data_IF_642971262171
#
_entry.id   IF_642971262171
#
_cell.length_a   1.000
_cell.length_b   1.000
_cell.length_c   1.000
_cell.angle_alpha   90.00
_cell.angle_beta   90.00
_cell.angle_gamma   90.00
#
_symmetry.space_group_name_H-M   'P 1'
#
loop_
_entity.id
_entity.type
_entity.pdbx_description
1 polymer ?
#
# COMPACT_ATOMS: atom_id res chain seq x y z
N UNK A 1 -11.76 18.41 14.15
CA UNK A 1 -10.56 19.11 13.71
C UNK A 1 -10.22 20.37 14.24
N UNK A 2 -8.85 19.98 14.93
CA UNK A 2 -8.20 20.81 15.35
C UNK A 2 -7.31 22.36 14.59
N UNK A 3 -8.00 23.33 14.94
CA UNK A 3 -7.69 25.21 14.32
C UNK A 3 -6.38 25.63 14.84
N UNK A 4 -5.64 25.64 14.34
CA UNK A 4 -4.10 26.36 14.95
C UNK A 4 -3.68 27.72 13.80
N UNK A 5 -3.48 28.74 14.47
CA UNK A 5 -2.65 29.95 13.33
C UNK A 5 -1.23 30.26 14.02
N UNK A 6 -0.39 29.81 12.93
CA UNK A 6 0.82 29.68 12.66
C UNK A 6 1.74 30.92 11.95
N UNK A 7 2.37 31.58 12.76
CA UNK A 7 3.28 32.84 11.68
C UNK A 7 4.59 31.88 11.06
N UNK A 8 5.01 32.57 10.21
CA UNK A 8 6.31 32.32 9.45
C UNK A 8 7.46 32.06 10.49
N UNK A 9 8.26 30.42 10.08
CA UNK A 9 9.12 30.21 11.24
C UNK A 9 8.55 29.24 12.24
N UNK A 10 7.27 29.31 12.57
CA UNK A 10 6.59 28.59 13.66
C UNK A 10 6.14 26.96 13.22
N UNK A 11 6.08 26.24 14.11
CA UNK A 11 6.01 24.99 14.16
C UNK A 11 4.75 24.01 14.97
N UNK A 12 4.29 23.20 14.32
CA UNK A 12 2.78 22.48 15.17
C UNK A 12 3.83 21.56 15.11
N UNK A 13 3.47 20.41 16.27
CA UNK A 13 3.80 18.92 16.59
C UNK A 13 3.19 18.23 16.63
N UNK A 14 2.62 16.96 16.08
CA UNK A 14 1.84 16.00 16.21
C UNK A 14 2.27 14.88 16.55
N UNK A 15 1.81 14.07 17.99
CA UNK A 15 2.73 13.35 18.60
C UNK A 15 3.78 13.39 18.85
N UNK A 16 5.02 12.56 19.08
CA UNK A 16 6.15 12.83 19.25
C UNK A 16 7.30 13.07 18.42
N UNK A 17 6.83 12.41 16.78
CA UNK A 17 7.77 12.32 15.75
C UNK A 17 7.13 12.80 14.35
N UNK A 18 6.23 14.07 14.78
CA UNK A 18 5.84 14.62 13.13
C UNK A 18 6.20 16.24 14.00
N UNK A 19 6.68 16.39 12.84
CA UNK A 19 6.68 18.51 12.89
C UNK A 19 6.66 19.15 11.39
N UNK A 20 5.63 19.68 11.39
CA UNK A 20 4.98 20.48 10.75
C UNK A 20 5.64 22.31 10.80
N UNK A 21 6.15 22.66 9.89
CA UNK A 21 7.25 24.01 10.06
C UNK A 21 6.00 25.09 9.15
N UNK A 22 5.66 26.23 9.13
CA UNK A 22 5.58 27.32 8.23
C UNK A 22 7.36 27.69 7.65
N UNK A 23 7.87 27.41 6.70
CA UNK A 23 8.56 27.92 5.86
C UNK A 23 8.61 29.28 5.32
N UNK A 24 7.60 29.76 4.75
CA UNK A 24 7.07 30.87 3.92
C UNK A 24 5.35 30.86 3.29
N UNK A 25 5.04 32.06 3.23
CA UNK A 25 3.89 32.44 2.67
C UNK A 25 3.91 33.48 1.40
N UNK A 26 3.70 32.90 -0.12
CA UNK A 26 3.46 33.53 -1.30
C UNK A 26 2.04 33.46 -1.72
N UNK A 27 1.41 35.14 -0.96
CA UNK A 27 0.20 35.84 -1.86
C UNK A 27 -0.67 34.15 -1.28
N UNK A 28 -1.29 33.48 -1.77
CA UNK A 28 -2.09 32.28 -1.56
C UNK A 28 -1.52 30.92 -1.31
N UNK A 29 -0.42 30.82 -1.40
CA UNK A 29 0.26 29.62 -1.32
C UNK A 29 1.18 29.71 0.12
N UNK A 30 1.33 28.54 0.57
CA UNK A 30 2.18 28.61 2.15
C UNK A 30 2.95 27.47 1.44
N UNK A 31 4.23 27.43 2.22
CA UNK A 31 5.22 26.82 2.15
C UNK A 31 5.31 25.71 3.40
N UNK A 32 4.74 24.68 3.19
CA UNK A 32 5.01 23.45 4.80
C UNK A 32 6.01 22.58 4.98
N UNK A 33 7.01 22.97 5.82
CA UNK A 33 7.94 21.68 5.72
C UNK A 33 7.27 20.71 6.86
N UNK A 34 7.31 19.45 6.34
CA UNK A 34 7.05 18.07 7.38
C UNK A 34 8.23 17.43 7.30
N UNK A 35 8.40 17.34 8.94
CA UNK A 35 9.43 16.53 8.94
C UNK A 35 8.68 15.21 10.09
N UNK A 36 9.27 14.20 9.64
CA UNK A 36 8.15 12.81 9.89
C UNK A 36 9.09 11.28 9.67
N UNK A 37 8.56 10.73 10.74
CA UNK A 37 9.72 9.38 10.66
C UNK A 37 9.32 8.60 9.20
N UNK A 38 10.14 7.74 8.80
CA UNK A 38 10.15 7.25 7.61
C UNK A 38 8.94 5.98 7.58
N UNK A 39 8.43 5.84 8.27
CA UNK A 39 7.13 4.99 8.84
C UNK A 39 5.98 5.74 8.39
N UNK A 40 6.32 6.62 8.40
CA UNK A 40 4.90 7.59 8.74
C UNK A 40 4.98 8.30 7.03
N UNK A 41 3.95 7.65 6.05
CA UNK A 41 3.74 8.49 4.55
C UNK A 41 3.43 9.84 4.88
N UNK A 42 3.51 10.68 3.89
CA UNK A 42 3.38 12.16 3.80
C UNK A 42 3.05 12.23 2.30
N UNK A 43 1.36 12.54 2.07
CA UNK A 43 1.26 12.39 0.86
C UNK A 43 0.59 14.03 0.66
N UNK A 44 0.34 14.75 -0.45
CA UNK A 44 -0.78 15.64 -0.94
C UNK A 44 -2.34 14.84 -1.01
N UNK A 45 -3.23 16.05 -0.07
CA UNK A 45 -4.69 15.77 0.18
C UNK A 45 -4.65 14.72 -1.55
N UNK A 46 -4.94 15.58 -2.49
CA UNK A 46 -5.30 15.11 -4.16
C UNK A 46 -4.49 13.56 -4.52
N UNK A 47 -3.47 13.91 -4.14
CA UNK A 47 -3.00 12.32 -4.79
C UNK A 47 -3.22 11.03 -3.75
N UNK A 48 -3.46 11.42 -2.52
CA UNK A 48 -3.51 10.26 -1.26
C UNK A 48 -5.33 9.71 -2.05
N UNK A 49 -6.11 10.76 -2.30
CA UNK A 49 -7.30 10.28 -2.74
C UNK A 49 -7.95 9.67 -4.05
N UNK A 50 -6.61 10.32 -4.99
CA UNK A 50 -7.13 9.28 -6.14
C UNK A 50 -6.35 7.70 -5.82
N UNK A 51 -5.18 8.04 -5.22
CA UNK A 51 -5.11 6.37 -4.73
C UNK A 51 -5.22 5.27 -3.76
N UNK A 52 -6.46 5.91 -3.46
CA UNK A 52 -7.30 5.31 -2.73
C UNK A 52 -8.20 4.85 -3.00
N UNK A 53 -8.99 5.76 -4.51
CA UNK A 53 -10.04 5.40 -5.41
C UNK A 53 -9.54 4.31 -6.42
N UNK A 54 -8.33 4.27 -6.98
CA UNK A 54 -8.27 3.46 -7.80
C UNK A 54 -7.73 2.09 -7.60
N UNK A 55 -6.97 1.93 -6.14
CA UNK A 55 -6.73 0.68 -5.25
C UNK A 55 -8.73 0.00 -4.56
N UNK A 56 -9.29 0.92 -4.50
CA UNK A 56 -11.00 0.97 -4.15
C UNK A 56 -11.18 -0.06 -5.10
N UNK A 57 -11.17 0.37 -7.08
CA UNK A 57 -11.55 -0.20 -8.44
C UNK A 57 -10.72 -1.54 -8.76
N UNK A 58 -9.66 -1.12 -8.35
CA UNK A 58 -8.71 -2.08 -8.16
C UNK A 58 -9.35 -3.22 -7.81
N UNK A 59 -9.40 -3.86 -6.61
CA UNK A 59 -9.69 -4.33 -5.59
C UNK A 59 -10.93 -4.91 -5.89
N UNK A 60 -12.38 -4.34 -6.77
CA UNK A 60 -13.98 -4.95 -7.33
C UNK A 60 -13.45 -5.55 -8.20
N UNK A 61 -11.99 -5.62 -9.15
CA UNK A 61 -12.48 -6.42 -10.33
C UNK A 61 -12.82 -7.71 -9.93
N UNK A 62 -13.94 -7.93 -10.93
CA UNK A 62 -14.15 -9.54 -11.02
C UNK A 62 -13.56 -10.57 -11.30
N UNK A 63 -13.56 -11.47 -10.48
CA UNK A 63 -13.38 -13.42 -11.48
C UNK A 63 -13.13 -13.39 -12.50
N UNK A 64 -14.32 -12.69 -13.58
CA UNK A 64 -14.33 -12.89 -14.55
C UNK A 64 -13.26 -11.88 -15.69
N UNK A 65 -12.90 -11.09 -14.92
CA UNK A 65 -11.57 -10.30 -15.71
C UNK A 65 -10.28 -10.99 -15.12
N UNK A 66 -10.69 -11.56 -14.10
CA UNK A 66 -8.80 -12.17 -13.86
C UNK A 66 -9.02 -13.42 -14.38
N UNK A 67 -9.99 -14.22 -15.15
CA UNK A 67 -10.00 -15.26 -15.74
C UNK A 67 -9.92 -15.10 -17.52
N UNK A 68 -10.25 -14.24 -17.78
CA UNK A 68 -9.69 -12.94 -18.91
C UNK A 68 -8.21 -12.34 -19.39
N UNK A 69 -7.58 -12.39 -18.11
CA UNK A 69 -6.21 -11.84 -17.86
C UNK A 69 -5.24 -13.01 -18.14
N UNK A 70 -6.06 -14.06 -17.06
CA UNK A 70 -4.63 -15.52 -16.92
C UNK A 70 -4.89 -16.20 -18.27
N UNK A 71 -5.97 -16.01 -19.42
CA UNK A 71 -5.80 -16.50 -20.58
C UNK A 71 -5.57 -15.63 -21.54
N UNK A 72 -5.41 -14.26 -21.65
CA UNK A 72 -4.77 -13.27 -22.45
C UNK A 72 -2.86 -13.69 -22.35
N UNK A 73 -2.63 -13.79 -21.09
CA UNK A 73 -1.04 -14.42 -20.51
C UNK A 73 -0.88 -15.67 -20.99
N UNK A 74 -1.34 -16.98 -20.56
CA UNK A 74 -1.13 -17.55 -21.66
C UNK A 74 -0.99 -17.57 -22.91
N UNK A 75 -1.62 -17.39 -23.21
CA UNK A 75 -1.39 -17.01 -25.19
C UNK A 75 -0.28 -16.69 -25.44
N UNK A 76 0.09 -15.23 -24.79
CA UNK A 76 0.85 -14.48 -24.84
C UNK A 76 2.49 -15.21 -25.13
N UNK A 77 2.98 -15.95 -23.47
CA UNK A 77 3.48 -17.28 -23.14
C UNK A 77 3.59 -18.23 -24.38
N UNK A 78 2.32 -18.95 -25.04
CA UNK A 78 2.60 -19.99 -26.00
C UNK A 78 3.13 -19.57 -27.26
N UNK A 79 3.52 -18.04 -27.13
CA UNK A 79 3.85 -17.80 -28.32
C UNK A 79 5.76 -17.61 -28.31
N UNK A 80 6.13 -17.82 -27.24
CA UNK A 80 7.44 -17.73 -27.09
C UNK A 80 8.48 -18.56 -26.60
N UNK A 81 7.23 -20.13 -26.24
CA UNK A 81 7.86 -21.10 -25.89
C UNK A 81 8.34 -21.85 -26.76
N UNK A 82 9.46 -22.23 -27.20
CA UNK A 82 9.62 -23.19 -28.38
C UNK A 82 9.67 -24.57 -27.61
N UNK A 83 8.66 -25.27 -28.35
CA UNK A 83 8.34 -26.77 -27.93
C UNK A 83 9.89 -27.75 -27.78
N UNK A 84 9.34 -27.95 -26.06
CA UNK A 84 11.03 -28.15 -25.57
C UNK A 84 11.10 -28.38 -23.75
N UNK A 85 10.16 -27.18 -23.16
CA UNK A 85 10.72 -27.13 -21.82
C UNK A 85 9.62 -27.57 -20.53
N UNK A 86 9.99 -28.40 -19.78
CA UNK A 86 8.94 -29.34 -18.60
C UNK A 86 7.97 -28.46 -18.26
N UNK A 87 7.03 -28.98 -17.96
CA UNK A 87 5.62 -28.73 -17.12
C UNK A 87 6.26 -28.70 -15.83
N UNK A 88 6.06 -27.14 -15.53
CA UNK A 88 6.41 -26.77 -14.12
C UNK A 88 5.23 -26.83 -13.38
N UNK A 89 5.03 -27.94 -12.46
CA UNK A 89 3.87 -28.68 -11.11
C UNK A 89 4.24 -27.22 -10.57
N UNK A 90 2.80 -27.12 -10.39
CA UNK A 90 2.36 -25.88 -9.66
C UNK A 90 2.14 -26.73 -8.28
N UNK A 91 2.93 -26.84 -7.61
CA UNK A 91 2.66 -27.35 -6.05
C UNK A 91 2.20 -26.30 -5.33
N UNK A 92 0.62 -26.67 -5.03
CA UNK A 92 -0.11 -25.20 -3.70
C UNK A 92 0.39 -26.34 -2.56
N UNK A 93 1.43 -25.21 -1.76
CA UNK A 93 1.76 -25.28 -0.49
C UNK A 93 0.58 -25.17 0.45
N UNK A 94 -0.16 -25.70 0.66
CA UNK A 94 -1.26 -25.92 1.69
C UNK A 94 -0.42 -26.24 2.91
N UNK A 95 -0.45 -24.85 3.77
CA UNK A 95 0.24 -24.59 4.98
C UNK A 95 -0.73 -24.62 6.36
N UNK A 96 -1.89 -25.59 5.98
CA UNK A 96 -2.67 -25.73 7.19
C UNK A 96 -1.70 -26.20 8.14
N UNK A 97 -0.94 -24.49 9.00
CA UNK A 97 -0.60 -25.13 10.18
C UNK A 97 -1.88 -25.71 11.62
N UNK A 98 -0.65 -27.18 11.67
CA UNK A 98 -0.97 -27.87 13.23
C UNK A 98 -1.31 -26.83 14.40
N UNK A 99 -2.55 -26.77 14.56
CA UNK A 99 -2.40 -26.01 15.86
C UNK A 99 -2.16 -27.30 16.61
N UNK A 100 -0.68 -27.61 17.21
CA UNK A 100 -0.29 -28.69 18.71
C UNK A 100 -0.93 -27.86 19.42
N UNK A 101 -2.19 -28.40 20.40
CA UNK A 101 -2.49 -28.26 21.44
C UNK A 101 -1.98 -29.31 22.54
N UNK A 102 -0.72 -29.09 23.28
CA UNK A 102 -0.10 -29.65 24.32
C UNK A 102 -1.50 -29.83 25.66
N UNK A 103 -1.31 -31.09 25.95
CA UNK A 103 -2.34 -31.27 26.81
C UNK A 103 -1.07 -31.85 28.33
N UNK A 104 -0.49 -30.87 29.05
CA UNK A 104 0.15 -31.23 30.08
C UNK A 104 0.03 -30.28 31.24
N UNK A 105 -0.82 -30.93 32.30
CA UNK A 105 -1.22 -30.02 33.62
C UNK A 105 -2.16 -31.12 34.37
N UNK A 106 -2.32 -32.30 35.00
CA UNK A 106 -2.75 -32.86 35.97
C UNK A 106 -0.93 -32.61 37.38
N UNK A 107 -1.08 -32.30 38.21
CA UNK A 107 -0.68 -32.19 39.42
C UNK A 107 -0.74 -33.98 40.05
#
# INVERSE_FOLDING_TARGET
>A
MLILTRKLGESITIGDNIKVTVLGIYGRQVRLGIDAPLKVVVHREEVYVRIQAENRKAAQAGKKDLMSVVNMLKNKFKSELKPGTPKTELEYRDQKHKRNIRPEGKP
#
